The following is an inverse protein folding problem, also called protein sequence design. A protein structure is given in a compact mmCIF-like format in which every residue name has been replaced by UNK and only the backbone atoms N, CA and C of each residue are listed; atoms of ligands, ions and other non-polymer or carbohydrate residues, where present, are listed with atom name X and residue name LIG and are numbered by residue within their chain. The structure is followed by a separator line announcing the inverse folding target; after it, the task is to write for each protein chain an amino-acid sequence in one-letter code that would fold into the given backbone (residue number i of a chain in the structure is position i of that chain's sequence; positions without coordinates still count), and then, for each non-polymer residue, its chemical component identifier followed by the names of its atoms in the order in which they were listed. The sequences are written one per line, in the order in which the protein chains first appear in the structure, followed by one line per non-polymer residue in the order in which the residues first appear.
data_IF_389866963939
#
_entry.id   IF_389866963939
#
_cell.length_a   1.000
_cell.length_b   1.000
_cell.length_c   1.000
_cell.angle_alpha   90.00
_cell.angle_beta   90.00
_cell.angle_gamma   90.00
#
_symmetry.space_group_name_H-M   'P 1'
#
loop_
_entity.id
_entity.type
_entity.pdbx_description
1 polymer ?
#
# COMPACT_ATOMS: atom_id res chain seq x y z
N UNK A 1 -0.69 -16.71 -8.41
CA UNK A 1 -0.34 -18.05 -7.50
C UNK A 1 0.06 -17.32 -5.83
N UNK A 2 -0.32 -15.79 -5.90
CA UNK A 2 0.47 -15.23 -4.67
C UNK A 2 -0.61 -14.77 -3.82
N UNK A 3 -2.28 -15.31 -4.44
CA UNK A 3 -3.21 -14.84 -3.18
C UNK A 3 -3.25 -14.92 -1.96
N UNK A 4 -2.55 -15.83 -1.56
CA UNK A 4 -2.59 -17.11 -0.27
C UNK A 4 -1.58 -16.38 0.96
N UNK A 5 -0.22 -15.19 0.14
CA UNK A 5 0.86 -14.55 0.85
C UNK A 5 -0.06 -13.22 1.73
N UNK A 6 -0.71 -12.89 0.36
CA UNK A 6 -1.39 -11.38 0.73
C UNK A 6 -2.68 -11.52 1.43
N UNK A 7 -3.47 -12.72 1.61
CA UNK A 7 -4.37 -12.86 2.71
C UNK A 7 -4.13 -13.92 4.11
N UNK A 8 -2.97 -14.31 4.20
CA UNK A 8 -2.47 -14.87 5.27
C UNK A 8 -2.73 -16.17 5.57
N UNK A 9 -3.28 -16.70 4.63
CA UNK A 9 -3.98 -18.01 4.52
C UNK A 9 -4.22 -18.61 3.65
N UNK A 10 -4.49 -19.81 3.61
CA UNK A 10 -4.55 -21.38 2.45
C UNK A 10 -6.11 -21.86 2.81
N UNK A 11 -6.81 -21.81 2.17
CA UNK A 11 -7.95 -22.44 2.15
C UNK A 11 -7.71 -24.34 1.66
N UNK A 12 -7.26 -25.40 2.90
CA UNK A 12 -7.41 -26.24 2.31
C UNK A 12 -8.53 -27.44 3.13
N UNK A 13 -9.07 -28.46 2.18
CA UNK A 13 -10.03 -29.27 2.72
C UNK A 13 -11.29 -28.84 3.25
N UNK A 14 -11.19 -27.84 3.38
CA UNK A 14 -12.50 -26.99 4.66
C UNK A 14 -11.69 -26.33 5.65
N UNK A 15 -10.68 -26.40 5.72
CA UNK A 15 -10.25 -25.84 7.31
C UNK A 15 -8.95 -24.53 6.62
N UNK A 16 -9.03 -23.60 6.99
CA UNK A 16 -7.61 -22.45 7.07
C UNK A 16 -6.52 -22.57 7.50
N UNK A 17 -5.73 -22.68 6.66
CA UNK A 17 -4.07 -23.16 7.31
C UNK A 17 -3.28 -21.31 7.18
N UNK A 18 -2.93 -21.26 8.74
CA UNK A 18 -2.24 -19.94 8.65
C UNK A 18 -1.06 -20.44 7.52
N UNK A 19 -0.51 -19.35 7.05
CA UNK A 19 0.53 -19.38 6.05
C UNK A 19 1.75 -18.41 6.57
N UNK A 20 1.58 -17.80 8.11
CA UNK A 20 2.14 -16.71 8.61
C UNK A 20 3.33 -17.27 8.96
N UNK A 21 3.46 -18.53 9.45
CA UNK A 21 4.96 -19.15 10.02
C UNK A 21 5.68 -19.41 8.69
N UNK A 22 5.37 -19.74 7.63
CA UNK A 22 5.95 -20.01 6.10
C UNK A 22 5.98 -18.77 5.12
N UNK A 23 5.15 -17.68 5.48
CA UNK A 23 5.55 -16.91 4.25
C UNK A 23 6.40 -15.54 5.68
N UNK A 24 6.13 -15.68 6.38
CA UNK A 24 7.06 -14.50 7.76
C UNK A 24 8.53 -13.90 7.26
N UNK A 25 9.24 -15.47 7.29
CA UNK A 25 10.56 -14.75 7.26
C UNK A 25 11.12 -15.13 6.11
N UNK A 26 10.32 -15.15 5.08
CA UNK A 26 10.78 -15.10 3.47
C UNK A 26 10.67 -13.23 3.38
N UNK A 27 9.45 -12.72 3.84
CA UNK A 27 8.88 -11.49 3.69
C UNK A 27 10.17 -10.81 4.50
N UNK A 28 10.20 -11.14 5.62
CA UNK A 28 11.37 -10.32 6.72
C UNK A 28 12.97 -10.80 5.59
N UNK A 29 12.96 -12.10 5.12
CA UNK A 29 14.40 -11.73 4.50
C UNK A 29 14.62 -10.76 3.25
N UNK A 30 13.21 -10.81 2.58
CA UNK A 30 13.26 -9.59 1.61
C UNK A 30 13.18 -8.04 2.14
N UNK A 31 12.54 -7.80 3.36
CA UNK A 31 12.57 -6.53 4.32
C UNK A 31 13.88 -6.11 4.48
N UNK A 32 14.97 -7.23 4.81
CA UNK A 32 15.94 -7.02 5.61
C UNK A 32 17.17 -6.76 4.65
N UNK A 33 16.88 -7.11 3.33
CA UNK A 33 17.82 -6.60 2.07
C UNK A 33 16.98 -5.17 1.00
N UNK A 34 15.72 -5.10 1.01
CA UNK A 34 15.23 -4.11 0.00
C UNK A 34 15.23 -2.59 0.53
N UNK A 35 13.86 -2.97 1.70
CA UNK A 35 13.80 -1.87 2.59
C UNK A 35 14.89 -0.97 2.59
N UNK A 36 16.15 -1.51 3.66
CA UNK A 36 16.97 -0.88 4.27
C UNK A 36 17.85 -0.45 3.60
N UNK A 37 17.81 -0.83 1.95
CA UNK A 37 18.41 -0.51 0.53
C UNK A 37 18.02 0.55 0.11
N UNK A 38 16.46 0.53 -0.11
CA UNK A 38 15.71 1.68 -0.64
C UNK A 38 15.65 2.92 0.14
N UNK A 39 15.04 2.76 1.61
CA UNK A 39 15.05 3.63 2.24
C UNK A 39 16.57 4.44 2.33
N UNK A 40 17.62 3.77 2.92
CA UNK A 40 18.77 4.62 3.14
C UNK A 40 19.12 5.37 1.65
N UNK A 41 19.07 4.52 0.13
CA UNK A 41 19.37 5.62 -1.03
C UNK A 41 18.42 6.51 -1.13
N UNK A 42 17.19 6.43 -0.87
CA UNK A 42 16.03 7.36 -1.21
C UNK A 42 15.73 8.60 -0.58
N UNK A 43 15.57 8.35 1.03
CA UNK A 43 15.91 9.30 1.69
C UNK A 43 17.01 9.43 2.95
N UNK A 44 17.99 8.38 3.01
CA UNK A 44 18.88 8.06 4.25
C UNK A 44 18.50 7.49 5.51
N UNK A 45 17.39 8.11 5.78
CA UNK A 45 16.77 7.82 7.32
C UNK A 45 15.17 7.96 7.41
N UNK A 46 14.49 7.20 7.75
CA UNK A 46 13.14 7.67 7.98
C UNK A 46 12.69 9.20 8.86
N UNK A 47 13.59 9.11 9.74
CA UNK A 47 13.36 9.70 11.40
C UNK A 47 12.44 11.02 11.23
N UNK A 48 13.05 11.86 10.61
CA UNK A 48 12.98 13.15 9.92
C UNK A 48 11.92 13.25 8.99
N UNK A 49 10.73 12.45 8.38
CA UNK A 49 9.64 12.40 8.01
C UNK A 49 8.69 12.57 8.90
N UNK A 50 7.63 13.34 8.11
CA UNK A 50 6.62 13.73 9.04
C UNK A 50 5.33 12.60 8.96
N UNK A 51 5.76 11.32 7.81
CA UNK A 51 5.14 10.30 8.01
C UNK A 51 5.20 9.77 6.47
N UNK A 52 5.24 8.64 6.14
CA UNK A 52 5.40 7.42 5.17
C UNK A 52 3.72 7.36 4.57
N UNK A 53 3.61 7.26 3.40
CA UNK A 53 2.46 6.32 2.87
C UNK A 53 3.07 5.16 1.69
N UNK A 54 2.07 4.23 2.80
CA UNK A 54 2.63 2.70 2.30
C UNK A 54 1.51 2.20 1.14
N UNK A 55 1.86 2.21 0.32
CA UNK A 55 0.76 1.99 -0.87
C UNK A 55 1.10 0.64 -2.25
N UNK A 56 0.61 -0.07 -2.61
CA UNK A 56 1.01 -0.89 -3.68
C UNK A 56 0.62 -2.19 -3.26
N UNK A 57 1.11 -3.41 -3.80
CA UNK A 57 0.76 -4.84 -3.69
C UNK A 57 2.14 -5.35 -2.45
N UNK A 58 3.45 -4.48 -2.56
CA UNK A 58 4.07 -4.62 -1.63
C UNK A 58 3.99 -4.33 -0.05
N UNK A 59 3.27 -3.74 -0.22
CA UNK A 59 2.72 -2.78 1.38
C UNK A 59 1.49 -4.16 1.74
N UNK A 60 1.05 -4.44 1.18
CA UNK A 60 -0.12 -5.50 0.73
C UNK A 60 0.27 -6.89 1.58
N UNK A 61 1.48 -7.27 0.84
CA UNK A 61 2.60 -8.54 1.31
C UNK A 61 3.15 -7.93 2.44
N UNK A 62 4.23 -6.86 2.79
CA UNK A 62 4.43 -7.09 4.00
C UNK A 62 4.05 -6.44 5.22
N UNK A 63 2.92 -5.52 5.06
CA UNK A 63 2.07 -5.48 6.30
C UNK A 63 2.72 -4.52 6.95
N UNK A 64 1.94 -3.88 7.51
CA UNK A 64 2.22 -2.67 8.90
C UNK A 64 3.39 -2.85 9.91
N UNK A 65 2.98 -4.00 9.98
CA UNK A 65 3.65 -4.74 11.48
C UNK A 65 5.21 -4.92 10.91
N UNK A 66 5.38 -5.62 9.39
CA UNK A 66 6.96 -5.78 9.32
C UNK A 66 7.31 -4.54 8.72
N UNK A 67 6.75 -3.34 8.38
CA UNK A 67 6.96 -1.62 7.65
C UNK A 67 7.43 -1.85 8.91
N UNK A 68 7.26 -1.34 10.27
CA UNK A 68 7.53 -0.34 10.88
C UNK A 68 8.88 -0.84 12.26
N UNK A 69 9.41 -2.24 11.50
CA UNK A 69 10.53 -2.26 11.91
C UNK A 69 11.53 -1.50 11.23
N UNK A 70 11.57 -1.25 10.24
CA UNK A 70 12.35 -0.37 9.12
C UNK A 70 11.87 1.15 9.19
N UNK A 71 10.89 1.60 9.01
CA UNK A 71 10.21 2.67 9.34
C UNK A 71 10.24 3.37 10.47
N UNK A 72 10.86 4.17 10.96
CA UNK A 72 10.74 4.94 12.59
C UNK A 72 9.24 5.95 12.40
N UNK A 73 8.91 6.95 11.48
CA UNK A 73 8.05 7.90 11.49
C UNK A 73 6.40 6.56 11.43
N UNK A 74 5.65 8.05 11.34
CA UNK A 74 4.08 7.15 11.47
C UNK A 74 4.20 6.66 9.88
N UNK A 75 3.52 5.77 9.87
CA UNK A 75 3.32 4.76 8.66
C UNK A 75 1.56 5.03 8.34
N UNK A 76 1.24 5.52 6.97
CA UNK A 76 -0.14 5.89 6.90
C UNK A 76 -0.02 4.63 5.59
N UNK A 77 -1.30 3.60 5.91
CA UNK A 77 -1.43 2.65 5.11
C UNK A 77 -3.06 2.30 5.23
N UNK A 78 -3.84 2.29 3.77
CA UNK A 78 -5.25 2.02 3.60
C UNK A 78 -5.58 0.61 3.32
N UNK A 79 -6.58 0.40 4.22
CA UNK A 79 -6.94 -1.28 4.24
C UNK A 79 -6.38 -2.01 3.19
N UNK A 80 -6.65 -1.83 2.17
CA UNK A 80 -5.92 -2.12 0.79
C UNK A 80 -5.26 -2.03 -0.47
N UNK A 81 -3.70 -1.53 0.36
CA UNK A 81 -2.98 -0.73 -0.14
C UNK A 81 -2.72 -0.94 -1.65
N UNK A 82 -2.78 -2.52 -1.92
CA UNK A 82 -2.57 -2.40 -3.83
C UNK A 82 -3.66 -1.88 -4.94
N UNK A 83 -4.80 -1.32 -3.75
CA UNK A 83 -5.54 -0.85 -4.86
C UNK A 83 -5.74 0.93 -4.65
N UNK A 84 -4.69 1.23 -4.18
CA UNK A 84 -4.48 2.84 -3.50
C UNK A 84 -3.85 3.85 -4.94
N UNK A 85 -3.22 3.27 -5.66
CA UNK A 85 -3.05 4.07 -7.13
C UNK A 85 -4.16 4.36 -7.65
N UNK A 86 -4.85 3.12 -8.42
CA UNK A 86 -5.95 2.66 -8.99
C UNK A 86 -7.27 3.58 -8.60
N UNK A 87 -7.28 3.76 -7.30
CA UNK A 87 -8.08 4.76 -6.52
C UNK A 87 -7.65 5.85 -6.47
N UNK A 88 -6.56 6.41 -6.83
CA UNK A 88 -5.91 7.76 -6.63
C UNK A 88 -6.51 8.11 -8.22
N UNK A 89 -6.16 7.20 -9.35
CA UNK A 89 -6.31 7.94 -10.50
C UNK A 89 -7.93 8.07 -10.83
N UNK A 90 -8.83 6.58 -10.26
CA UNK A 90 -10.40 6.87 -10.10
C UNK A 90 -11.01 8.29 -9.84
N UNK A 91 -10.70 8.87 -8.41
CA UNK A 91 -11.13 9.48 -7.38
C UNK A 91 -10.70 10.76 -8.05
N UNK A 92 -9.38 10.81 -8.56
CA UNK A 92 -8.85 12.48 -9.84
C UNK A 92 -9.75 12.42 -10.97
N UNK A 93 -10.21 11.44 -11.82
CA UNK A 93 -11.06 11.63 -12.75
C UNK A 93 -12.48 11.51 -12.31
N UNK A 94 -12.95 11.23 -11.66
CA UNK A 94 -14.57 11.91 -11.11
C UNK A 94 -14.37 13.12 -11.05
N UNK A 95 -13.46 13.32 -9.72
CA UNK A 95 -13.31 14.96 -9.66
C UNK A 95 -13.09 15.94 -11.12
N UNK A 96 -12.37 15.49 -12.15
CA UNK A 96 -12.42 16.68 -12.93
C UNK A 96 -13.33 16.48 -13.56
N UNK A 97 -14.08 15.31 -13.72
CA UNK A 97 -15.94 15.27 -14.62
C UNK A 97 -16.65 16.40 -13.70
N UNK A 98 -16.50 15.92 -12.57
CA UNK A 98 -17.44 16.78 -11.89
C UNK A 98 -17.38 18.16 -12.41
N UNK A 99 -15.80 18.44 -12.31
CA UNK A 99 -15.84 20.35 -12.04
C UNK A 99 -15.92 20.77 -13.82
N UNK A 100 -15.58 19.61 -14.60
CA UNK A 100 -16.15 20.37 -16.10
C UNK A 100 -17.73 20.25 -16.32
N UNK A 101 -18.14 19.29 -15.75
CA UNK A 101 -19.86 19.65 -16.21
C UNK A 101 -19.96 20.54 -14.68
N UNK A 102 -19.91 20.86 -13.72
CA UNK A 102 -20.49 22.18 -12.98
C UNK A 102 -19.69 23.29 -13.87
N UNK A 103 -18.39 23.43 -14.47
CA UNK A 103 -18.91 24.90 -15.46
C UNK A 103 -19.55 24.95 -16.33
N UNK A 104 -19.91 23.72 -17.33
CA UNK A 104 -20.82 23.53 -18.34
C UNK A 104 -22.31 24.06 -17.69
N UNK A 105 -22.71 24.21 -16.81
CA UNK A 105 -24.10 24.84 -15.87
C UNK A 105 -24.04 25.58 -15.39
N UNK A 106 -22.88 26.64 -15.47
CA UNK A 106 -22.63 27.70 -15.12
C UNK A 106 -22.34 29.02 -16.17
N UNK A 107 -21.86 28.63 -17.37
CA UNK A 107 -21.49 29.01 -18.84
C UNK A 107 -22.87 29.92 -18.85
N UNK A 108 -23.27 31.18 -18.64
CA UNK A 108 -24.08 31.97 -19.63
C UNK A 108 -24.71 31.43 -20.90
N UNK A 109 -26.09 31.18 -20.43
CA UNK A 109 -26.61 31.09 -21.50
C UNK A 109 -26.82 32.13 -22.07
N UNK A 110 -26.16 32.65 -23.13
CA UNK A 110 -26.20 33.78 -24.27
C UNK A 110 -27.83 33.91 -25.03
#
# INVERSE_FOLDING_TARGET
MDTWIRKGFIQWRGSKIDMEPISLPARQEFADDVLVRCIKAVWGTTDFLAGMVAAGGGASVLGSKLLSNYISTRIYMAKDPENSIVRGYYRFYVTQHFKDHARVLVAPRG
#
